data_IF_510515895081
#
_entry.id   IF_510515895081
#
_cell.length_a   1.000
_cell.length_b   1.000
_cell.length_c   1.000
_cell.angle_alpha   90.00
_cell.angle_beta   90.00
_cell.angle_gamma   90.00
#
_symmetry.space_group_name_H-M   'P 1'
#
loop_
_entity.id
_entity.type
_entity.pdbx_description
1 polymer ?
#
# COMPACT_ATOMS: atom_id res chain seq x y z
N UNK A 1 -10.22 15.90 -19.04
CA UNK A 1 -8.69 15.57 -18.60
C UNK A 1 -7.55 16.99 -18.60
N UNK A 2 -8.05 17.47 -17.03
CA UNK A 2 -6.77 18.81 -16.81
C UNK A 2 -6.88 18.05 -15.70
N UNK A 3 -5.70 17.40 -15.05
CA UNK A 3 -4.97 17.59 -14.13
C UNK A 3 -3.88 16.85 -13.74
N UNK A 4 -2.80 17.00 -14.41
CA UNK A 4 -1.59 16.11 -13.99
C UNK A 4 -0.39 17.59 -14.44
N UNK A 5 -0.38 18.20 -14.01
CA UNK A 5 0.85 19.44 -13.60
C UNK A 5 0.42 19.59 -11.92
N UNK A 6 1.64 18.81 -11.40
CA UNK A 6 1.81 18.99 -10.22
C UNK A 6 3.33 18.47 -10.06
N UNK A 7 4.41 18.99 -9.64
CA UNK A 7 5.40 19.08 -9.06
C UNK A 7 6.48 17.82 -9.31
N UNK A 8 7.49 18.45 -10.27
CA UNK A 8 8.65 17.99 -10.39
C UNK A 8 8.99 18.86 -9.33
N UNK A 9 9.14 18.55 -7.98
CA UNK A 9 9.93 18.85 -6.64
C UNK A 9 11.50 18.48 -7.19
N UNK A 10 12.16 19.00 -7.75
CA UNK A 10 14.00 19.44 -7.78
C UNK A 10 14.13 18.94 -6.40
N UNK A 11 14.90 17.92 -6.14
CA UNK A 11 15.04 17.61 -4.67
C UNK A 11 16.68 18.51 -4.81
N UNK A 12 16.73 19.87 -4.60
CA UNK A 12 18.04 20.26 -3.75
C UNK A 12 18.66 19.92 -2.68
N UNK A 13 19.67 18.97 -3.19
CA UNK A 13 20.14 17.96 -1.72
C UNK A 13 20.69 19.51 -0.69
N UNK A 14 20.17 19.69 0.44
CA UNK A 14 20.12 20.45 1.12
C UNK A 14 21.45 19.42 2.14
N UNK A 15 22.34 19.48 2.46
CA UNK A 15 23.32 18.48 3.18
C UNK A 15 23.22 18.94 4.36
N UNK A 16 22.50 18.56 5.31
CA UNK A 16 22.19 19.14 6.73
C UNK A 16 23.70 18.74 7.29
N UNK A 17 24.58 19.46 7.70
CA UNK A 17 25.74 18.86 8.58
C UNK A 17 25.42 18.94 9.76
N UNK A 18 25.73 17.23 10.54
CA UNK A 18 25.11 17.40 11.77
C UNK A 18 26.64 18.02 12.10
N UNK A 19 26.09 18.83 13.66
CA UNK A 19 27.26 18.89 14.47
C UNK A 19 27.61 18.06 15.28
N UNK A 20 29.54 17.86 15.23
CA UNK A 20 30.17 16.80 15.81
C UNK A 20 30.06 17.78 16.94
N UNK A 21 29.47 17.49 17.99
CA UNK A 21 30.09 18.25 19.11
C UNK A 21 30.45 17.21 20.35
N UNK A 22 31.35 17.54 20.68
CA UNK A 22 32.33 17.16 21.38
C UNK A 22 32.17 16.33 22.83
N UNK A 23 33.08 15.47 23.80
CA UNK A 23 32.15 15.09 25.00
C UNK A 23 32.32 16.50 26.32
N UNK A 24 31.64 16.18 27.04
CA UNK A 24 31.25 16.25 28.44
C UNK A 24 30.31 15.67 28.83
N UNK A 25 30.63 15.00 30.01
CA UNK A 25 29.23 14.51 30.44
C UNK A 25 28.87 15.70 31.90
N UNK A 26 27.50 15.65 31.29
CA UNK A 26 26.75 15.84 32.69
C UNK A 26 25.49 15.11 32.86
N UNK A 27 24.64 15.05 33.79
CA UNK A 27 23.76 14.14 34.40
C UNK A 27 22.43 15.14 34.00
N UNK A 28 21.68 13.99 33.06
CA UNK A 28 20.50 13.84 33.45
C UNK A 28 19.26 14.78 33.32
N UNK A 29 19.37 15.79 32.20
CA UNK A 29 17.86 16.60 31.56
C UNK A 29 17.88 16.04 30.28
N UNK A 30 16.55 15.21 30.06
CA UNK A 30 15.80 14.64 29.17
C UNK A 30 15.86 15.18 27.80
N UNK A 31 16.77 15.77 27.30
CA UNK A 31 16.55 16.16 25.79
C UNK A 31 15.17 14.66 25.25
N UNK A 32 14.42 15.42 24.78
CA UNK A 32 13.52 14.81 24.40
C UNK A 32 13.41 14.55 22.92
N UNK A 33 14.25 13.10 23.39
CA UNK A 33 15.08 12.58 21.46
C UNK A 33 13.93 12.60 20.75
N UNK A 34 14.63 13.42 19.77
CA UNK A 34 13.64 13.88 18.30
C UNK A 34 12.87 12.59 18.32
N UNK A 35 11.71 13.46 18.81
CA UNK A 35 10.56 12.40 18.90
C UNK A 35 10.06 12.33 17.63
N UNK A 36 10.01 10.88 17.83
CA UNK A 36 9.59 9.85 16.24
C UNK A 36 8.55 10.85 15.71
N UNK A 37 8.09 11.18 14.65
CA UNK A 37 7.63 12.32 14.19
C UNK A 37 6.12 11.46 14.02
N UNK A 38 5.09 11.54 15.37
CA UNK A 38 4.31 10.38 15.44
C UNK A 38 3.40 10.53 14.83
N UNK A 39 2.24 8.91 14.63
CA UNK A 39 1.86 9.16 13.32
C UNK A 39 0.84 9.96 13.40
N UNK A 40 0.49 10.38 14.61
CA UNK A 40 -0.43 10.93 15.43
C UNK A 40 -0.42 12.69 14.69
N UNK A 41 0.64 13.14 14.53
CA UNK A 41 1.14 15.02 14.14
C UNK A 41 0.50 14.55 12.22
N UNK A 42 0.56 13.64 11.48
CA UNK A 42 0.35 13.33 10.20
C UNK A 42 -0.98 13.24 10.06
N UNK A 43 -1.49 12.62 10.98
CA UNK A 43 -2.94 11.85 10.89
C UNK A 43 -3.98 13.35 10.86
N UNK A 44 -3.30 13.88 12.34
CA UNK A 44 -3.80 15.18 12.79
C UNK A 44 -3.69 16.14 11.34
N UNK A 45 -2.63 16.44 10.66
CA UNK A 45 -2.45 17.62 10.05
C UNK A 45 -3.46 17.07 8.94
N UNK A 46 -3.27 16.50 8.43
CA UNK A 46 -4.02 15.72 7.20
C UNK A 46 -5.84 16.08 7.52
N UNK A 47 -6.46 15.59 8.76
CA UNK A 47 -7.74 15.67 9.09
C UNK A 47 -8.12 17.14 9.24
N UNK A 48 -7.38 18.18 9.48
CA UNK A 48 -7.47 19.38 9.56
C UNK A 48 -7.51 20.11 8.38
N UNK A 49 -6.46 19.42 7.22
CA UNK A 49 -6.62 20.07 5.31
C UNK A 49 -8.00 19.35 5.56
N UNK A 50 -8.06 18.25 5.91
CA UNK A 50 -9.38 17.30 4.78
C UNK A 50 -10.56 18.60 4.99
N UNK A 51 -10.87 18.73 6.40
CA UNK A 51 -11.93 19.81 7.09
C UNK A 51 -12.22 21.24 6.69
N UNK A 52 -10.80 21.61 6.38
CA UNK A 52 -10.49 22.92 5.50
C UNK A 52 -10.91 23.10 4.12
N UNK A 53 -10.60 22.13 3.08
CA UNK A 53 -11.13 21.65 1.87
C UNK A 53 -12.10 21.36 1.63
N UNK A 54 -12.84 20.42 2.91
CA UNK A 54 -14.51 20.09 2.60
C UNK A 54 -15.21 21.24 2.84
N UNK A 55 -14.98 22.27 3.80
CA UNK A 55 -15.48 23.71 4.21
C UNK A 55 -15.47 24.73 2.85
N UNK A 56 -14.16 25.13 2.36
CA UNK A 56 -14.33 26.10 1.54
C UNK A 56 -14.78 25.08 0.17
N UNK A 57 -14.84 24.01 -0.56
CA UNK A 57 -15.97 23.32 -1.07
C UNK A 57 -17.53 23.32 -1.06
N UNK A 58 -18.67 23.96 -1.58
CA UNK A 58 -19.57 24.39 -1.30
C UNK A 58 -20.13 23.44 -2.05
N UNK A 59 -20.09 22.80 -3.24
CA UNK A 59 -20.36 21.72 -3.84
C UNK A 59 -20.42 20.21 -2.56
N UNK A 60 -19.69 20.24 -2.50
CA UNK A 60 -18.86 18.78 -1.53
C UNK A 60 -19.39 18.73 -0.26
N UNK A 61 -19.42 20.46 0.45
CA UNK A 61 -20.00 20.33 1.60
C UNK A 61 -21.69 20.53 1.32
N UNK A 62 -22.18 20.53 0.46
CA UNK A 62 -24.12 20.31 0.31
C UNK A 62 -24.63 19.06 0.60
N UNK A 63 -23.28 18.70 -0.53
CA UNK A 63 -23.17 16.69 -0.27
C UNK A 63 -23.39 16.36 0.58
N UNK A 64 -22.60 16.44 1.39
CA UNK A 64 -22.14 15.83 2.93
C UNK A 64 -23.26 16.53 4.08
N UNK A 65 -23.58 17.35 3.98
CA UNK A 65 -24.79 18.23 4.46
C UNK A 65 -26.23 18.01 4.36
N UNK A 66 -26.33 17.38 2.92
CA UNK A 66 -27.64 16.72 2.45
C UNK A 66 -28.22 18.31 2.33
N UNK A 67 -27.38 19.61 1.68
CA UNK A 67 -28.06 20.96 1.84
C UNK A 67 -28.10 21.39 3.61
N UNK A 68 -28.22 21.08 4.75
CA UNK A 68 -28.44 21.36 5.68
C UNK A 68 -28.04 22.96 5.88
N UNK A 69 -28.30 23.90 5.96
CA UNK A 69 -27.62 24.75 6.07
C UNK A 69 -26.84 25.11 7.87
N UNK A 70 -27.47 24.81 8.64
CA UNK A 70 -26.93 24.54 10.07
C UNK A 70 -25.78 23.37 10.01
N UNK A 71 -26.29 22.57 9.16
CA UNK A 71 -24.75 21.38 9.57
C UNK A 71 -23.98 22.22 8.96
N UNK A 72 -23.93 22.61 7.48
CA UNK A 72 -22.81 23.36 6.70
C UNK A 72 -21.81 24.42 7.46
N UNK A 73 -22.50 25.16 8.31
CA UNK A 73 -22.10 26.57 9.05
C UNK A 73 -21.65 26.06 10.53
N UNK A 74 -21.87 24.93 11.01
CA UNK A 74 -21.11 24.35 11.86
C UNK A 74 -19.80 23.25 11.27
N UNK A 75 -19.84 23.11 10.52
CA UNK A 75 -18.69 22.43 9.84
C UNK A 75 -17.83 23.97 9.08
N UNK A 76 -18.14 24.90 8.54
CA UNK A 76 -17.35 26.30 8.48
C UNK A 76 -16.92 26.45 9.65
N UNK A 77 -17.48 26.76 11.06
CA UNK A 77 -17.00 27.06 12.28
C UNK A 77 -15.92 25.81 12.30
N UNK A 78 -15.74 24.82 12.63
CA UNK A 78 -14.96 23.70 13.24
C UNK A 78 -13.71 23.90 12.39
N UNK A 79 -13.94 24.59 10.66
CA UNK A 79 -12.79 24.28 9.82
C UNK A 79 -12.26 25.79 9.78
N UNK A 80 -12.45 26.71 10.63
CA UNK A 80 -11.82 27.98 11.08
C UNK A 80 -11.16 28.03 12.39
N UNK A 81 -11.99 27.07 13.34
CA UNK A 81 -10.90 26.57 14.78
C UNK A 81 -9.62 25.73 14.27
N UNK A 82 -10.28 25.19 13.09
CA UNK A 82 -8.94 23.93 12.98
C UNK A 82 -7.96 24.74 11.88
N UNK A 83 -8.24 25.77 11.12
CA UNK A 83 -7.07 26.55 10.35
C UNK A 83 -5.78 26.91 11.41
N UNK A 84 -6.35 27.47 12.33
CA UNK A 84 -5.34 27.96 13.02
C UNK A 84 -4.28 27.16 13.73
N UNK A 85 -4.79 25.88 14.00
CA UNK A 85 -3.98 24.54 14.04
C UNK A 85 -3.27 23.97 13.40
N UNK A 86 -4.02 24.10 12.16
CA UNK A 86 -3.46 23.45 11.48
C UNK A 86 -2.10 25.05 10.51
N UNK A 87 -1.98 25.77 10.29
CA UNK A 87 -1.18 26.84 10.40
C UNK A 87 -0.13 26.50 11.70
N UNK A 88 0.02 26.05 12.81
CA UNK A 88 0.99 26.07 13.64
C UNK A 88 1.51 25.07 13.61
N UNK A 89 0.73 23.45 12.83
CA UNK A 89 1.56 22.48 12.61
C UNK A 89 2.36 22.29 11.00
N UNK A 90 1.64 23.36 10.37
CA UNK A 90 1.99 23.66 9.25
C UNK A 90 4.09 24.25 8.97
N UNK A 91 3.78 24.97 10.48
CA UNK A 91 5.25 25.82 10.78
C UNK A 91 6.47 24.95 11.11
N UNK A 92 5.45 23.97 11.41
CA UNK A 92 7.23 22.72 11.41
C UNK A 92 7.10 21.98 10.00
N UNK A 93 7.92 22.55 9.12
CA UNK A 93 8.44 22.14 7.89
C UNK A 93 9.29 20.71 8.16
N UNK A 94 9.83 20.30 8.86
CA UNK A 94 10.21 19.01 9.11
C UNK A 94 8.63 17.57 9.16
N UNK A 95 8.08 18.14 9.99
CA UNK A 95 6.43 17.69 10.08
C UNK A 95 6.09 17.39 9.20
N UNK A 96 5.77 18.43 8.28
CA UNK A 96 5.21 18.68 6.92
C UNK A 96 5.84 17.85 5.48
N UNK A 97 7.30 17.83 5.54
CA UNK A 97 7.98 17.16 4.45
C UNK A 97 7.27 15.90 5.06
N UNK A 98 7.62 14.98 6.20
CA UNK A 98 7.72 13.80 6.45
C UNK A 98 6.70 13.07 6.86
N UNK A 99 5.12 14.06 6.84
CA UNK A 99 3.62 13.69 6.18
C UNK A 99 3.11 13.79 5.03
N UNK A 100 4.04 14.68 4.22
CA UNK A 100 3.99 14.47 2.71
C UNK A 100 4.24 13.05 2.34
N UNK A 101 5.50 12.59 2.45
CA UNK A 101 5.75 11.40 2.01
C UNK A 101 4.90 10.35 2.70
N UNK A 102 4.33 10.70 3.72
CA UNK A 102 3.98 9.52 3.99
C UNK A 102 2.40 9.47 3.63
N UNK A 103 2.01 10.86 3.03
CA UNK A 103 0.68 10.88 2.21
C UNK A 103 0.78 10.26 0.85
N UNK A 104 2.14 10.51 -0.18
CA UNK A 104 2.43 9.87 -0.91
C UNK A 104 2.06 8.56 -1.23
N UNK A 105 3.23 7.72 -0.17
CA UNK A 105 2.93 6.43 -0.22
C UNK A 105 1.45 5.78 0.32
N UNK A 106 1.03 6.55 0.91
CA UNK A 106 -0.81 5.78 1.52
C UNK A 106 -1.29 5.82 0.29
N UNK A 107 -1.46 7.00 -0.83
CA UNK A 107 -1.77 7.22 -1.93
C UNK A 107 -1.57 6.12 -2.81
N UNK A 108 -0.13 5.84 -2.82
CA UNK A 108 0.33 4.93 -3.76
C UNK A 108 -0.40 3.29 -3.37
N UNK A 109 -0.10 3.56 -2.41
CA UNK A 109 -0.45 1.82 -1.28
C UNK A 109 -2.29 1.86 -2.28
N UNK A 110 -3.32 2.75 -1.58
CA UNK A 110 -4.55 2.81 -2.29
C UNK A 110 -4.78 2.31 -3.43
N UNK A 111 -3.89 3.12 -4.57
CA UNK A 111 -4.06 2.96 -5.64
C UNK A 111 -3.77 1.57 -6.44
N UNK A 112 -2.52 0.76 -5.39
CA UNK A 112 -2.01 -0.11 -5.68
C UNK A 112 -3.62 -1.49 -5.26
N UNK A 113 -4.16 -1.15 -4.33
CA UNK A 113 -5.00 -1.94 -3.81
C UNK A 113 -6.47 -1.55 -4.74
N UNK A 114 -6.17 -0.90 -5.32
CA UNK A 114 -7.28 -0.29 -6.61
C UNK A 114 -6.83 -1.51 -7.29
N UNK A 115 -5.98 -1.28 -7.90
CA UNK A 115 -5.30 -2.15 -9.18
C UNK A 115 -5.74 -3.65 -9.15
N UNK A 116 -5.61 -3.99 -7.60
CA UNK A 116 -5.11 -5.38 -7.79
C UNK A 116 -6.34 -5.75 -7.18
N UNK A 117 -7.51 -4.99 -7.07
CA UNK A 117 -9.36 -5.06 -7.27
C UNK A 117 -9.90 -5.28 -8.63
N UNK A 118 -9.49 -4.27 -9.25
CA UNK A 118 -9.50 -4.04 -10.36
C UNK A 118 -9.54 -5.59 -11.34
N UNK A 119 -7.90 -6.02 -11.08
CA UNK A 119 -7.73 -7.05 -12.13
C UNK A 119 -8.04 -8.47 -11.23
N UNK A 120 -8.60 -8.42 -10.02
CA UNK A 120 -9.43 -9.73 -9.69
C UNK A 120 -11.01 -9.55 -9.96
N UNK A 121 -11.02 -8.83 -10.31
CA UNK A 121 -12.59 -8.04 -11.41
C UNK A 121 -12.83 -8.71 -12.61
N UNK A 122 -11.69 -8.32 -13.26
CA UNK A 122 -11.60 -8.70 -14.37
C UNK A 122 -11.22 -10.33 -14.78
N UNK A 123 -10.41 -10.99 -13.56
CA UNK A 123 -10.11 -12.34 -13.63
C UNK A 123 -11.21 -13.08 -13.48
N UNK A 124 -12.43 -12.84 -12.15
CA UNK A 124 -13.96 -13.34 -12.20
C UNK A 124 -14.41 -13.33 -13.30
N UNK A 125 -14.57 -12.20 -13.99
CA UNK A 125 -15.69 -11.79 -15.73
C UNK A 125 -14.81 -12.99 -16.97
N UNK A 126 -13.60 -12.99 -16.49
CA UNK A 126 -12.98 -14.28 -17.24
C UNK A 126 -13.49 -15.58 -17.03
N UNK A 127 -13.46 -15.96 -16.06
CA UNK A 127 -14.03 -17.12 -15.46
C UNK A 127 -15.69 -17.67 -15.33
N UNK A 128 -16.05 -18.11 -16.46
CA UNK A 128 -17.55 -17.73 -16.65
C UNK A 128 -18.57 -18.52 -15.13
N UNK A 129 -17.47 -20.14 -15.01
CA UNK A 129 -17.92 -20.99 -13.88
C UNK A 129 -18.02 -20.10 -12.44
N UNK A 130 -16.80 -19.22 -12.20
CA UNK A 130 -16.60 -18.50 -11.07
C UNK A 130 -17.57 -17.42 -11.03
N UNK A 131 -18.04 -16.88 -11.84
CA UNK A 131 -19.16 -15.56 -12.36
C UNK A 131 -19.99 -16.14 -12.13
N UNK A 132 -20.86 -17.65 -12.36
CA UNK A 132 -22.15 -17.88 -12.36
C UNK A 132 -21.94 -18.17 -11.04
N UNK A 133 -21.33 -19.23 -10.43
CA UNK A 133 -21.27 -19.51 -8.59
C UNK A 133 -21.20 -18.23 -8.14
N UNK A 134 -20.80 -17.01 -8.27
CA UNK A 134 -20.77 -16.03 -7.36
C UNK A 134 -21.82 -15.39 -7.72
N UNK A 135 -22.68 -15.43 -8.59
CA UNK A 135 -24.36 -14.65 -9.10
C UNK A 135 -24.74 -15.38 -8.69
N UNK A 136 -24.85 -17.02 -8.47
CA UNK A 136 -26.15 -17.78 -8.38
C UNK A 136 -26.61 -17.93 -9.96
N UNK A 137 -25.96 -17.92 -10.58
CA UNK A 137 -26.84 -18.04 -12.04
C UNK A 137 -27.48 -17.20 -12.53
N UNK A 138 -27.52 -15.89 -11.81
CA UNK A 138 -28.92 -14.56 -11.72
C UNK A 138 -27.65 -13.49 -12.89
N UNK A 139 -28.55 -14.02 -14.18
CA UNK A 139 -27.70 -13.02 -15.51
C UNK A 139 -27.91 -11.55 -15.07
N UNK A 140 -28.72 -11.42 -14.33
CA UNK A 140 -28.52 -9.12 -14.09
C UNK A 140 -27.18 -8.85 -13.83
N UNK A 141 -27.30 -9.48 -12.66
CA UNK A 141 -26.04 -9.56 -11.34
C UNK A 141 -24.77 -9.48 -12.13
N UNK A 142 -24.74 -11.18 -12.73
CA UNK A 142 -23.69 -10.96 -13.98
C UNK A 142 -23.17 -10.03 -14.97
N UNK A 143 -24.72 -9.34 -15.30
CA UNK A 143 -24.54 -8.67 -16.60
C UNK A 143 -23.55 -6.90 -15.59
N UNK A 144 -24.46 -6.93 -14.40
CA UNK A 144 -23.87 -5.86 -13.19
C UNK A 144 -22.22 -5.87 -13.09
N UNK A 145 -21.66 -7.10 -12.69
CA UNK A 145 -20.18 -7.27 -12.74
C UNK A 145 -19.52 -6.95 -14.15
N UNK A 146 -20.07 -7.26 -14.84
CA UNK A 146 -19.41 -7.17 -16.35
C UNK A 146 -19.32 -5.81 -16.94
N UNK A 147 -20.36 -5.34 -16.62
CA UNK A 147 -20.35 -3.63 -16.78
C UNK A 147 -19.35 -3.19 -15.69
N UNK A 148 -19.31 -3.01 -14.26
CA UNK A 148 -18.52 -2.63 -13.53
C UNK A 148 -16.96 -3.20 -14.00
N UNK A 149 -17.05 -4.53 -14.59
CA UNK A 149 -15.44 -4.90 -14.96
C UNK A 149 -14.73 -3.71 -16.02
N UNK A 150 -15.96 -3.83 -17.07
CA UNK A 150 -15.45 -2.80 -18.38
C UNK A 150 -15.17 -1.43 -17.95
N UNK A 151 -15.87 -1.11 -16.76
CA UNK A 151 -15.81 0.37 -16.89
C UNK A 151 -14.37 0.42 -15.95
N UNK A 152 -13.88 -0.56 -15.41
CA UNK A 152 -12.39 -0.99 -14.45
C UNK A 152 -11.29 -1.05 -15.03
N UNK A 153 -11.77 -1.06 -16.73
CA UNK A 153 -11.00 -1.62 -17.20
C UNK A 153 -9.58 -0.42 -17.62
N UNK A 154 -10.29 0.38 -17.94
CA UNK A 154 -9.88 1.84 -18.59
C UNK A 154 -9.19 2.36 -17.38
N UNK A 155 -9.97 2.15 -16.57
CA UNK A 155 -8.98 2.64 -14.80
C UNK A 155 -7.40 1.81 -14.68
N UNK A 156 -7.96 0.83 -14.46
CA UNK A 156 -7.01 -0.18 -14.77
C UNK A 156 -5.80 0.00 -15.38
N UNK A 157 -5.83 0.01 -17.15
CA UNK A 157 -4.80 0.39 -18.03
C UNK A 157 -4.29 2.00 -17.57
N UNK A 158 -4.91 2.65 -17.46
CA UNK A 158 -4.22 4.07 -16.57
C UNK A 158 -3.27 4.00 -15.49
N UNK A 159 -3.72 3.04 -14.71
CA UNK A 159 -3.01 2.92 -13.42
C UNK A 159 -1.66 2.27 -13.36
N UNK A 160 -1.89 0.82 -14.85
CA UNK A 160 -1.09 0.01 -15.12
C UNK A 160 0.17 1.18 -16.09
N UNK A 161 -0.23 2.04 -16.51
CA UNK A 161 1.07 2.77 -17.35
C UNK A 161 1.53 3.74 -16.70
N UNK A 162 0.96 4.30 -15.91
CA UNK A 162 2.21 4.61 -13.96
C UNK A 162 3.17 3.50 -13.95
N UNK A 163 4.99 3.50 -14.51
CA UNK A 163 5.63 2.72 -14.32
C UNK A 163 6.11 2.89 -13.08
N UNK A 164 5.87 4.19 -12.08
CA UNK A 164 6.68 4.28 -10.98
C UNK A 164 5.60 3.44 -9.77
N UNK A 165 4.14 4.02 -10.21
CA UNK A 165 3.11 2.95 -9.57
C UNK A 165 3.31 1.76 -9.38
N UNK A 166 3.49 1.15 -11.25
CA UNK A 166 3.40 -0.21 -11.25
C UNK A 166 4.62 -0.97 -10.15
N UNK A 167 5.79 -0.54 -9.60
CA UNK A 167 6.74 -0.78 -9.41
C UNK A 167 6.25 -0.59 -7.89
N UNK A 168 6.02 0.47 -7.17
CA UNK A 168 5.51 0.63 -5.79
C UNK A 168 4.67 -0.80 -5.35
N UNK A 169 3.49 -0.95 -6.72
CA UNK A 169 2.22 -1.79 -6.52
C UNK A 169 3.37 -3.59 -6.45
N UNK A 170 4.25 -3.94 -6.89
CA UNK A 170 4.86 -5.04 -7.31
C UNK A 170 5.42 -5.70 -5.76
N UNK A 171 6.13 -4.39 -5.43
CA UNK A 171 6.77 -4.41 -3.98
C UNK A 171 5.34 -4.22 -2.48
N UNK A 172 4.41 -3.71 -2.79
CA UNK A 172 3.40 -3.92 -2.01
C UNK A 172 2.83 -5.50 -1.87
N UNK A 173 2.33 -5.47 -3.20
CA UNK A 173 2.11 -6.95 -3.82
C UNK A 173 2.93 -7.91 -3.00
N UNK A 174 4.21 -8.12 -3.32
CA UNK A 174 5.36 -8.88 -2.30
C UNK A 174 5.44 -8.72 -1.21
N UNK A 175 5.10 -7.82 -0.50
CA UNK A 175 4.81 -7.43 1.19
C UNK A 175 3.31 -8.13 1.73
N UNK A 176 2.43 -7.93 0.66
CA UNK A 176 1.04 -8.57 1.09
C UNK A 176 0.89 -10.20 1.31
N UNK A 177 1.86 -10.85 0.10
CA UNK A 177 2.33 -12.50 -0.15
C UNK A 177 2.60 -12.75 1.19
N UNK A 178 4.03 -11.65 1.78
CA UNK A 178 4.34 -12.27 2.56
C UNK A 178 3.61 -12.72 4.11
N UNK A 179 3.04 -10.91 4.63
CA UNK A 179 1.67 -11.10 5.58
C UNK A 179 0.90 -12.28 5.62
N UNK A 180 0.62 -12.90 4.43
CA UNK A 180 -0.57 -13.90 4.11
C UNK A 180 0.13 -14.90 4.34
N UNK A 181 1.66 -15.35 3.96
CA UNK A 181 2.03 -16.30 4.56
C UNK A 181 2.16 -16.20 6.29
N UNK A 182 2.42 -15.54 6.84
CA UNK A 182 2.75 -15.19 7.96
C UNK A 182 1.59 -15.69 8.97
N UNK A 183 0.28 -14.79 8.11
CA UNK A 183 -0.87 -15.46 8.55
C UNK A 183 -1.66 -17.06 8.56
N UNK A 184 -0.86 -17.51 7.69
CA UNK A 184 -1.17 -19.43 7.41
C UNK A 184 -0.70 -19.82 7.80
N UNK A 185 0.86 -19.55 8.38
CA UNK A 185 1.52 -19.76 9.24
C UNK A 185 0.77 -19.99 10.69
N UNK A 186 0.17 -18.70 11.29
CA UNK A 186 -0.04 -18.91 12.43
C UNK A 186 -1.41 -19.36 12.57
N UNK A 187 -2.35 -19.82 11.51
CA UNK A 187 -3.74 -19.98 11.45
C UNK A 187 -3.32 -21.85 11.58
N UNK A 188 -2.49 -22.91 10.81
CA UNK A 188 -2.02 -24.05 10.92
C UNK A 188 -1.08 -23.90 12.65
N UNK A 189 -0.28 -23.59 13.10
CA UNK A 189 -0.22 -23.41 14.30
C UNK A 189 -1.12 -23.20 15.44
N UNK A 190 -2.11 -22.38 15.17
CA UNK A 190 -3.55 -22.57 15.96
C UNK A 190 -4.08 -24.15 15.77
N UNK A 191 -4.07 -24.56 14.55
CA UNK A 191 -4.70 -25.38 14.22
C UNK A 191 -4.03 -27.19 15.38
N UNK A 192 -2.89 -27.08 15.19
CA UNK A 192 -2.31 -27.54 15.77
C UNK A 192 -1.95 -27.48 17.45
N UNK A 193 -3.15 -26.77 18.13
CA UNK A 193 -3.10 -26.72 19.47
C UNK A 193 -4.25 -27.06 19.50
N UNK A 194 -4.88 -28.41 19.90
CA UNK A 194 -5.94 -28.90 19.89
C UNK A 194 -7.09 -28.37 21.22
N UNK A 195 -6.19 -28.03 22.57
CA UNK A 195 -6.78 -27.36 23.41
C UNK A 195 -7.00 -25.55 23.16
N UNK A 196 -6.43 -25.41 22.15
CA UNK A 196 -6.72 -23.33 21.65
C UNK A 196 -7.90 -24.04 20.58
N UNK A 197 -8.05 -24.86 19.99
CA UNK A 197 -9.10 -25.12 19.09
C UNK A 197 -10.39 -25.25 19.69
N UNK A 198 -10.29 -26.15 20.57
CA UNK A 198 -11.59 -26.39 21.73
C UNK A 198 -11.96 -25.15 22.64
N UNK A 199 -11.12 -24.76 22.77
CA UNK A 199 -11.71 -23.69 23.90
C UNK A 199 -12.32 -22.44 22.28
N UNK A 200 -10.99 -22.17 21.35
CA UNK A 200 -11.51 -21.07 20.42
C UNK A 200 -13.46 -21.54 20.07
N UNK A 201 -13.62 -22.97 19.61
CA UNK A 201 -15.36 -23.29 19.53
C UNK A 201 -16.38 -23.94 20.20
N UNK A 202 -15.62 -23.51 21.56
CA UNK A 202 -16.66 -24.41 22.62
C UNK A 202 -16.86 -25.67 22.83
N UNK A 203 -15.72 -26.63 21.93
CA UNK A 203 -16.34 -28.14 21.28
C UNK A 203 -17.10 -28.42 20.99
N UNK A 204 -17.31 -27.00 20.06
CA UNK A 204 -18.23 -27.60 18.82
C UNK A 204 -17.64 -28.27 17.62
N UNK A 205 -17.85 -29.76 17.48
CA UNK A 205 -17.54 -30.42 16.32
C UNK A 205 -17.41 -30.19 15.35
N UNK A 206 -18.37 -29.50 14.65
CA UNK A 206 -19.11 -29.05 13.39
C UNK A 206 -18.30 -28.28 12.97
N UNK A 207 -17.47 -26.95 14.00
CA UNK A 207 -16.89 -26.09 13.75
C UNK A 207 -15.55 -26.13 13.77
N UNK A 208 -15.26 -27.15 14.57
CA UNK A 208 -13.64 -27.91 14.38
C UNK A 208 -13.59 -28.21 13.32
N UNK A 209 -14.75 -29.20 12.80
CA UNK A 209 -14.25 -29.93 11.75
C UNK A 209 -14.26 -28.84 10.38
N UNK A 210 -14.88 -27.89 9.94
CA UNK A 210 -14.69 -27.14 9.51
C UNK A 210 -13.86 -26.05 9.68
N UNK A 211 -13.12 -25.75 10.48
CA UNK A 211 -12.11 -24.89 10.84
C UNK A 211 -10.60 -25.98 10.16
N UNK A 212 -10.57 -27.24 10.66
CA UNK A 212 -9.66 -28.12 10.26
C UNK A 212 -9.79 -28.30 8.44
N UNK A 213 -10.62 -28.00 7.72
CA UNK A 213 -10.76 -28.52 6.47
C UNK A 213 -10.16 -27.04 5.99
N UNK A 214 -10.43 -26.16 6.17
CA UNK A 214 -9.68 -24.54 5.91
C UNK A 214 -8.35 -24.60 6.35
N UNK A 215 -7.70 -25.16 7.08
CA UNK A 215 -6.63 -25.34 7.76
C UNK A 215 -5.78 -25.95 6.52
N UNK A 216 -6.20 -27.25 6.01
CA UNK A 216 -5.41 -28.14 5.10
C UNK A 216 -5.45 -27.22 3.70
N UNK A 217 -6.78 -26.38 3.40
CA UNK A 217 -6.51 -25.76 2.43
C UNK A 217 -5.59 -24.47 2.46
N UNK A 218 -5.21 -23.79 3.90
CA UNK A 218 -4.03 -22.67 4.21
C UNK A 218 -3.01 -23.62 4.00
N UNK A 219 -2.43 -24.99 4.53
CA UNK A 219 -1.28 -25.46 4.39
C UNK A 219 -0.72 -25.76 2.73
N UNK A 220 -2.08 -25.82 1.96
CA UNK A 220 -1.60 -26.11 0.79
C UNK A 220 -1.38 -25.10 0.29
N UNK A 221 -1.95 -23.82 0.40
CA UNK A 221 -1.38 -22.57 -0.29
C UNK A 221 -0.55 -22.10 0.10
N UNK A 222 0.46 -22.39 1.68
CA UNK A 222 1.44 -22.04 2.45
C UNK A 222 2.58 -23.23 1.69
N UNK A 223 2.19 -23.76 1.57
CA UNK A 223 3.23 -24.63 0.55
C UNK A 223 3.43 -24.79 -0.75
N UNK A 224 2.18 -23.85 -1.70
CA UNK A 224 2.34 -23.72 -2.94
C UNK A 224 3.29 -22.06 -2.51
N UNK A 225 3.28 -21.07 -2.02
CA UNK A 225 3.72 -19.73 -1.51
C UNK A 225 5.36 -19.95 -1.21
N UNK A 226 5.75 -20.93 -0.33
CA UNK A 226 7.03 -21.55 0.35
C UNK A 226 7.81 -22.24 -1.10
N UNK A 227 7.05 -22.78 -2.23
CA UNK A 227 7.96 -23.15 -3.23
C UNK A 227 8.52 -22.34 -4.28
N UNK A 228 8.11 -20.73 -3.80
CA UNK A 228 8.46 -19.69 -4.79
C UNK A 228 10.08 -18.94 -4.25
N UNK A 229 10.89 -19.86 -4.34
CA UNK A 229 12.05 -19.56 -3.94
C UNK A 229 12.51 -17.83 -3.69
N UNK A 230 12.06 -16.96 -4.69
CA UNK A 230 12.65 -15.75 -4.71
C UNK A 230 11.42 -14.57 -4.08
N UNK A 231 10.29 -15.32 -3.79
CA UNK A 231 9.14 -14.87 -2.92
C UNK A 231 9.72 -14.85 -1.49
N UNK A 232 9.98 -16.33 -0.56
CA UNK A 232 10.60 -16.32 0.11
C UNK A 232 11.69 -15.99 0.64
N UNK A 233 12.68 -15.42 -0.38
CA UNK A 233 13.98 -14.39 -0.27
C UNK A 233 13.61 -13.17 0.30
N UNK A 234 12.82 -12.52 -0.40
CA UNK A 234 11.85 -11.41 -0.23
C UNK A 234 11.76 -10.73 0.81
N UNK A 235 10.88 -12.15 1.08
CA UNK A 235 9.90 -12.16 2.66
C UNK A 235 10.83 -12.06 3.81
N UNK A 236 11.60 -12.61 3.64
CA UNK A 236 13.32 -13.14 4.77
C UNK A 236 13.67 -11.44 4.46
N UNK A 237 13.87 -10.84 3.54
CA UNK A 237 14.70 -9.86 3.60
C UNK A 237 13.82 -8.47 4.32
N UNK A 238 12.68 -8.59 3.99
CA UNK A 238 11.51 -7.75 4.67
C UNK A 238 11.48 -7.84 5.67
N UNK A 239 11.16 -8.81 6.49
CA UNK A 239 11.17 -9.19 8.07
C UNK A 239 12.70 -8.61 8.62
N UNK A 240 13.66 -8.75 8.03
CA UNK A 240 14.74 -8.03 8.96
C UNK A 240 14.57 -6.58 8.94
N UNK A 241 14.29 -5.70 8.07
CA UNK A 241 13.88 -4.26 7.50
C UNK A 241 12.72 -3.93 8.65
N UNK A 242 12.30 -4.51 9.18
CA UNK A 242 10.91 -4.59 9.94
C UNK A 242 11.28 -3.98 11.59
N UNK A 243 12.71 -4.83 11.88
CA UNK A 243 13.20 -5.04 13.20
C UNK A 243 13.95 -3.84 13.65
N UNK A 244 14.23 -2.90 12.30
CA UNK A 244 15.39 -1.70 12.81
C UNK A 244 14.25 -0.69 12.05
N UNK A 245 13.61 0.38 13.14
CA UNK A 245 12.91 1.38 12.77
C UNK A 245 13.46 2.27 11.91
N UNK A 246 14.01 2.07 10.52
CA UNK A 246 14.33 3.09 9.37
C UNK A 246 12.95 2.93 8.40
N UNK A 247 11.87 3.83 8.45
CA UNK A 247 10.81 4.51 7.53
C UNK A 247 11.87 4.85 6.13
N UNK A 248 12.49 4.43 5.82
CA UNK A 248 13.05 5.35 4.50
C UNK A 248 13.66 3.98 3.03
N UNK A 249 13.49 3.03 3.28
CA UNK A 249 14.38 2.29 1.63
C UNK A 249 13.11 2.33 0.99
N UNK A 250 12.41 2.83 0.47
CA UNK A 250 11.41 2.19 -0.73
C UNK A 250 11.54 3.44 -1.25
N UNK A 251 11.64 4.62 -0.94
CA UNK A 251 11.88 5.78 -1.67
C UNK A 251 13.02 5.51 -2.25
N UNK A 252 14.10 4.95 -1.65
CA UNK A 252 15.70 5.66 -2.15
C UNK A 252 16.23 4.44 -3.27
N UNK A 253 15.32 3.11 -3.43
CA UNK A 253 15.70 2.00 -4.45
C UNK A 253 14.57 2.84 -5.66
N UNK A 254 13.60 3.69 -5.82
CA UNK A 254 13.45 4.51 -6.85
C UNK A 254 14.17 5.50 -7.22
N UNK A 255 15.11 5.95 -6.66
CA UNK A 255 15.99 7.34 -6.75
C UNK A 255 17.06 6.82 -7.38
N UNK A 256 17.48 5.53 -7.04
CA UNK A 256 18.78 4.96 -7.52
C UNK A 256 18.83 4.53 -9.13
N UNK A 257 17.60 4.24 -9.70
CA UNK A 257 17.23 4.15 -10.58
C UNK A 257 16.99 5.04 -11.87
N UNK A 258 16.68 6.03 -11.44
CA UNK A 258 17.09 7.62 -12.63
C UNK A 258 18.07 8.02 -12.39
N UNK A 259 19.37 7.56 -11.50
CA UNK A 259 20.73 8.33 -11.62
C UNK A 259 21.34 7.88 -12.71
N UNK A 260 21.38 6.84 -12.89
CA UNK A 260 22.18 6.15 -13.60
C UNK A 260 21.89 6.46 -15.59
N UNK A 261 20.69 6.76 -15.39
CA UNK A 261 20.57 7.55 -17.17
C UNK A 261 20.42 8.87 -17.30
N UNK A 262 21.57 9.41 -16.48
CA UNK A 262 21.87 10.59 -16.79
C UNK A 262 23.56 11.06 -17.37
N UNK A 263 24.33 9.90 -16.63
CA UNK A 263 26.31 10.27 -16.99
C UNK A 263 26.41 9.26 -18.11
N UNK A 264 25.61 9.11 -19.47
CA UNK A 264 26.20 8.66 -20.73
C UNK A 264 26.12 9.17 -22.09
N UNK A 265 26.31 11.18 -21.37
CA UNK A 265 26.37 11.76 -22.73
C UNK A 265 27.81 12.69 -22.89
N UNK A 266 28.91 11.77 -23.18
CA UNK A 266 29.81 12.07 -23.81
C UNK A 266 31.60 10.92 -23.76
N UNK A 267 31.56 10.71 -25.04
CA UNK A 267 32.57 10.15 -25.35
C UNK A 267 32.35 8.76 -26.08
N UNK A 268 32.62 8.80 -27.44
CA UNK A 268 33.43 8.46 -28.10
C UNK A 268 33.47 6.47 -28.30
N UNK A 269 32.92 6.37 -29.44
CA UNK A 269 33.48 5.40 -30.58
C UNK A 269 33.39 3.83 -30.18
N UNK A 270 32.82 2.67 -30.36
CA UNK A 270 33.73 1.63 -31.43
C UNK A 270 33.92 0.59 -30.40
N UNK A 271 33.12 -0.73 -29.85
CA UNK A 271 33.44 -1.61 -29.30
C UNK A 271 31.72 -2.85 -29.28
N UNK A 272 31.54 -3.13 -30.00
CA UNK A 272 30.75 -4.77 -29.37
C UNK A 272 31.09 -5.43 -28.19
N UNK A 273 30.69 -5.40 -27.22
CA UNK A 273 30.13 -6.32 -26.43
C UNK A 273 28.89 -6.27 -25.96
N UNK A 274 28.71 -7.73 -26.29
CA UNK A 274 27.02 -7.50 -25.65
C UNK A 274 26.93 -8.42 -24.27
N UNK A 275 26.29 -6.44 -23.52
CA UNK A 275 25.34 -7.38 -22.09
C UNK A 275 24.23 -7.42 -21.92
N UNK A 276 23.48 -8.70 -22.68
CA UNK A 276 22.37 -8.86 -22.54
C UNK A 276 22.22 -9.45 -21.23
N UNK A 277 21.99 -8.96 -19.94
CA UNK A 277 21.70 -9.67 -18.77
C UNK A 277 20.91 -9.12 -17.75
N UNK A 278 19.66 -9.55 -17.25
CA UNK A 278 18.60 -8.38 -16.62
C UNK A 278 17.78 -7.51 -16.86
N UNK A 279 16.76 -8.26 -18.28
CA UNK A 279 15.63 -7.56 -18.44
C UNK A 279 14.53 -8.53 -19.22
N UNK A 280 14.65 -9.92 -18.66
CA UNK A 280 13.26 -10.49 -18.36
C UNK A 280 12.60 -11.42 -17.18
N UNK A 281 12.20 -10.19 -16.27
CA UNK A 281 11.07 -10.90 -14.95
C UNK A 281 9.96 -10.74 -15.32
N UNK A 282 9.58 -10.28 -16.78
CA UNK A 282 7.75 -9.73 -16.59
C UNK A 282 7.62 -11.22 -18.02
N UNK A 283 6.78 -12.06 -17.56
CA UNK A 283 5.98 -12.77 -18.50
C UNK A 283 6.55 -14.82 -18.36
N UNK A 284 5.82 -15.07 -17.02
CA UNK A 284 5.80 -16.37 -17.19
C UNK A 284 5.34 -16.72 -15.48
N UNK A 285 4.23 -16.71 -14.94
CA UNK A 285 3.29 -17.35 -13.67
C UNK A 285 1.98 -16.72 -13.97
N UNK A 286 1.11 -16.69 -14.52
CA UNK A 286 -0.48 -15.98 -14.48
C UNK A 286 -1.22 -17.49 -14.76
N UNK A 287 -1.00 -18.29 -15.13
CA UNK A 287 -1.99 -19.26 -15.57
C UNK A 287 -1.90 -20.46 -14.64
N UNK A 288 -1.35 -20.70 -13.50
CA UNK A 288 -1.28 -22.04 -12.83
C UNK A 288 -1.98 -21.41 -11.11
N UNK A 289 -1.96 -20.62 -10.95
CA UNK A 289 -2.68 -20.54 -9.32
C UNK A 289 -4.03 -20.16 -9.34
N UNK A 290 -4.53 -19.96 -10.21
CA UNK A 290 -6.08 -19.25 -10.14
C UNK A 290 -7.10 -20.24 -10.32
N UNK A 291 -6.21 -21.29 -10.74
CA UNK A 291 -7.31 -23.07 -10.49
C UNK A 291 -7.72 -23.51 -8.97
N UNK A 292 -6.92 -23.22 -8.41
CA UNK A 292 -6.62 -23.95 -6.60
C UNK A 292 -7.80 -23.01 -5.95
N UNK A 293 -7.81 -21.89 -5.82
CA UNK A 293 -8.55 -20.59 -5.23
C UNK A 293 -9.80 -20.22 -5.34
N UNK A 294 -11.12 -21.07 -5.79
CA UNK A 294 -12.28 -21.00 -5.94
C UNK A 294 -12.98 -22.23 -5.17
N UNK A 295 -12.62 -23.12 -4.74
CA UNK A 295 -13.73 -23.89 -3.76
C UNK A 295 -13.05 -23.10 -2.18
#
# INVERSE_FOLDING_TARGET
MKFLSFLILSAAGSAIALPRGGGGGHKGNGTQSATAVSGSGCKQLNKLTALTSLAANQTKLDEVTKGNATKAEAIKAKASAAATQLATLQANATLVASCQQKVAVRAAENQCEEMAKLEKLQALVANQTALDEKTKNNATKADAIKAKAAAGATVLAELQANTTLAQICAVEQTKSLCRDMSKLEKEIALAANATAVDAKFDGNATKVAKFEAKVAEAQAKLTALQSNTTLTSECASLKSTTGSGSASTVAQQAASTASASAATASGITSGVASLQSLGTFMSVASAMLFGALLL
#
